data_IF_192928960503
#
_entry.id   IF_192928960503
#
_cell.length_a   1.000
_cell.length_b   1.000
_cell.length_c   1.000
_cell.angle_alpha   90.00
_cell.angle_beta   90.00
_cell.angle_gamma   90.00
#
_symmetry.space_group_name_H-M   'P 1'
#
loop_
_entity.id
_entity.type
_entity.pdbx_description
1 polymer ?
#
# COMPACT_ATOMS: atom_id res chain seq x y z
N UNK A 1 -27.82 -21.04 -1.10
CA UNK A 1 -27.58 -20.41 -1.39
C UNK A 1 -26.98 -19.88 0.47
N UNK A 2 -25.87 -20.26 0.84
CA UNK A 2 -25.80 -19.50 2.15
C UNK A 2 -25.88 -18.06 1.92
N UNK A 3 -26.19 -17.43 2.92
CA UNK A 3 -26.65 -15.93 3.35
C UNK A 3 -25.18 -15.55 3.63
N UNK A 4 -24.55 -15.03 2.74
CA UNK A 4 -23.33 -14.14 2.30
C UNK A 4 -23.40 -12.78 2.93
N UNK A 5 -24.37 -12.08 4.13
CA UNK A 5 -24.30 -11.81 4.53
C UNK A 5 -24.07 -11.83 6.07
N UNK A 6 -24.10 -13.44 6.57
CA UNK A 6 -23.99 -13.54 7.99
C UNK A 6 -22.39 -13.41 8.13
N UNK A 7 -21.67 -13.04 7.80
CA UNK A 7 -20.07 -12.99 7.96
C UNK A 7 -19.60 -11.69 8.31
N UNK A 8 -20.61 -10.74 8.48
CA UNK A 8 -19.93 -9.63 8.78
C UNK A 8 -21.33 -8.59 9.17
N UNK A 9 -21.75 -8.99 10.59
CA UNK A 9 -23.04 -8.47 10.88
C UNK A 9 -23.21 -6.85 12.23
N UNK A 10 -21.67 -6.61 12.07
CA UNK A 10 -20.99 -4.70 12.89
C UNK A 10 -21.61 -4.07 11.15
N UNK A 11 -20.85 -4.33 10.27
CA UNK A 11 -20.80 -3.30 9.36
C UNK A 11 -22.25 -2.99 8.97
N UNK A 12 -22.92 -3.91 8.99
CA UNK A 12 -24.62 -4.43 8.16
C UNK A 12 -25.29 -3.30 9.35
N UNK A 13 -25.05 -3.64 10.92
CA UNK A 13 -25.89 -2.46 11.54
C UNK A 13 -24.85 -0.64 11.62
N UNK A 14 -23.81 -0.81 11.59
CA UNK A 14 -23.57 0.62 10.82
C UNK A 14 -24.08 0.89 9.58
N UNK A 15 -24.02 0.51 8.91
CA UNK A 15 -24.54 1.34 7.50
C UNK A 15 -26.13 1.41 8.02
N UNK A 16 -26.91 0.40 8.15
CA UNK A 16 -28.29 0.65 8.97
C UNK A 16 -28.39 2.10 9.54
N UNK A 17 -27.76 2.33 10.65
CA UNK A 17 -26.97 3.35 11.57
C UNK A 17 -27.05 4.65 10.72
N UNK A 18 -26.44 4.77 10.06
CA UNK A 18 -25.98 5.95 8.56
C UNK A 18 -27.10 6.67 8.05
N UNK A 19 -27.60 5.06 7.51
CA UNK A 19 -28.91 5.47 6.62
C UNK A 19 -30.30 6.01 7.61
N UNK A 20 -30.46 5.67 8.80
CA UNK A 20 -31.40 6.05 9.49
C UNK A 20 -30.98 7.62 9.93
N UNK A 21 -30.04 7.83 9.92
CA UNK A 21 -29.56 9.42 10.64
C UNK A 21 -29.45 10.15 9.58
N UNK A 22 -28.90 9.99 8.54
CA UNK A 22 -28.42 11.04 7.42
C UNK A 22 -29.08 10.84 6.09
N UNK A 23 -30.52 9.93 5.78
CA UNK A 23 -30.66 9.60 5.08
C UNK A 23 -30.20 8.30 3.85
N UNK A 24 -30.36 8.64 2.65
CA UNK A 24 -29.62 7.80 1.68
C UNK A 24 -28.51 8.43 1.93
N UNK A 25 -27.57 7.27 1.56
CA UNK A 25 -25.79 7.67 1.71
C UNK A 25 -25.48 7.23 0.32
N UNK A 26 -24.59 7.63 -0.46
CA UNK A 26 -23.54 7.31 -1.53
C UNK A 26 -23.23 6.18 -1.23
N UNK A 27 -22.67 6.09 -2.75
CA UNK A 27 -22.14 4.21 -2.88
C UNK A 27 -20.45 4.41 -2.07
N UNK A 28 -20.15 5.81 -2.66
CA UNK A 28 -18.52 5.99 -2.03
C UNK A 28 -19.15 5.51 -0.01
N UNK A 29 -19.86 6.45 0.31
CA UNK A 29 -19.88 6.06 1.77
C UNK A 29 -19.90 4.94 2.39
N UNK A 30 -20.70 4.09 1.29
CA UNK A 30 -20.98 2.70 1.67
C UNK A 30 -19.62 1.59 1.39
N UNK A 31 -19.03 2.19 0.29
CA UNK A 31 -17.36 1.18 0.19
C UNK A 31 -16.72 1.63 1.05
N UNK A 32 -16.53 2.96 1.58
CA UNK A 32 -15.96 3.57 2.71
C UNK A 32 -15.76 2.63 3.67
N UNK A 33 -17.12 2.09 4.52
CA UNK A 33 -17.59 1.78 5.57
C UNK A 33 -17.30 0.36 5.47
N UNK A 34 -17.84 -0.46 3.88
CA UNK A 34 -17.17 -1.64 4.06
C UNK A 34 -16.21 -1.89 4.11
N UNK A 35 -15.08 -1.35 3.70
CA UNK A 35 -13.70 -1.42 3.40
C UNK A 35 -12.66 -1.20 4.33
N UNK A 36 -12.76 0.01 5.18
CA UNK A 36 -12.18 0.45 5.95
C UNK A 36 -12.72 0.72 7.31
N UNK A 37 -14.01 0.86 7.69
CA UNK A 37 -14.44 0.81 9.06
C UNK A 37 -13.70 0.27 10.40
N UNK A 38 -13.45 0.89 11.26
CA UNK A 38 -12.50 0.54 12.54
C UNK A 38 -12.71 -0.70 12.98
N UNK A 39 -11.24 -1.15 12.63
CA UNK A 39 -11.44 -2.93 12.96
C UNK A 39 -12.73 -3.83 12.32
N UNK A 40 -13.06 -3.63 11.33
CA UNK A 40 -14.74 -4.10 11.35
C UNK A 40 -14.61 -4.50 9.54
N UNK A 41 -14.24 -3.16 8.92
CA UNK A 41 -13.92 -3.13 7.60
C UNK A 41 -13.17 -4.20 6.95
N UNK A 42 -13.31 -4.55 5.38
CA UNK A 42 -12.28 -5.50 4.57
C UNK A 42 -10.93 -5.29 5.46
N UNK A 43 -10.48 -4.19 4.50
CA UNK A 43 -8.74 -3.97 5.39
C UNK A 43 -8.11 -3.80 6.63
N UNK A 44 -9.40 -3.54 7.47
CA UNK A 44 -8.96 -3.23 8.73
C UNK A 44 -8.99 -4.23 9.72
N UNK A 45 -9.99 -5.15 9.37
CA UNK A 45 -10.35 -6.47 10.20
C UNK A 45 -9.76 -7.45 10.77
N UNK A 46 -8.87 -7.87 9.77
CA UNK A 46 -8.02 -8.88 9.33
C UNK A 46 -6.55 -8.89 9.31
N UNK A 47 -5.21 -9.45 9.25
CA UNK A 47 -4.09 -8.89 8.99
C UNK A 47 -3.65 -9.89 8.36
N UNK A 48 -4.14 -10.62 8.04
CA UNK A 48 -3.41 -11.88 6.98
C UNK A 48 -4.04 -11.87 5.31
N UNK A 49 -4.37 -10.77 5.09
CA UNK A 49 -5.12 -10.60 3.85
C UNK A 49 -4.50 -10.82 2.40
N UNK A 50 -2.83 -10.66 2.37
CA UNK A 50 -2.02 -10.66 1.14
C UNK A 50 -1.38 -12.28 1.60
N UNK A 51 -1.20 -12.37 0.06
CA UNK A 51 -0.67 -13.98 -0.30
C UNK A 51 -1.25 -14.57 -0.58
N UNK A 52 -0.56 -16.01 -0.67
CA UNK A 52 -0.81 -17.39 -0.68
C UNK A 52 -1.78 -17.90 0.56
N UNK A 53 -1.71 -17.64 1.73
CA UNK A 53 -2.71 -17.68 2.43
C UNK A 53 -3.90 -16.24 2.76
N UNK A 54 -3.72 -15.60 2.23
CA UNK A 54 -5.05 -14.24 2.05
C UNK A 54 -6.24 -14.63 1.03
N UNK A 55 -6.84 -14.06 0.61
CA UNK A 55 -7.85 -13.98 0.15
C UNK A 55 -7.46 -13.29 -1.43
N UNK A 56 -5.98 -12.98 -2.12
CA UNK A 56 -6.03 -12.52 -3.58
C UNK A 56 -4.32 -12.52 -2.96
N UNK A 57 -3.81 -13.27 -4.27
CA UNK A 57 -2.32 -13.46 -4.74
C UNK A 57 -2.24 -12.22 -6.16
N UNK A 58 -1.43 -11.27 -5.92
CA UNK A 58 -0.94 -10.16 -6.73
C UNK A 58 0.46 -10.64 -7.56
N UNK A 59 0.68 -9.75 -8.67
CA UNK A 59 2.10 -10.27 -9.40
C UNK A 59 3.30 -10.46 -8.69
N UNK A 60 3.04 -9.66 -7.48
CA UNK A 60 4.74 -10.04 -6.94
C UNK A 60 4.75 -11.08 -6.09
N UNK A 61 3.32 -11.89 -5.68
CA UNK A 61 3.37 -13.33 -5.23
C UNK A 61 3.69 -14.32 -5.90
N UNK A 62 3.76 -14.01 -7.38
CA UNK A 62 3.62 -15.60 -8.61
C UNK A 62 4.92 -15.49 -8.85
N UNK A 63 6.02 -14.25 -9.22
CA UNK A 63 7.04 -14.13 -9.67
C UNK A 63 7.84 -12.70 -9.49
N UNK A 64 9.32 -13.12 -9.40
CA UNK A 64 9.98 -11.80 -8.91
C UNK A 64 10.70 -11.29 -10.29
N UNK A 65 10.00 -11.56 -11.44
CA UNK A 65 10.31 -11.21 -12.58
C UNK A 65 9.42 -9.78 -12.66
N UNK A 66 8.00 -9.59 -12.01
CA UNK A 66 7.59 -7.99 -12.06
C UNK A 66 8.49 -7.55 -11.38
N UNK A 67 8.93 -7.76 -10.12
CA UNK A 67 9.72 -6.42 -9.30
C UNK A 67 11.27 -6.20 -9.98
N UNK A 68 11.60 -7.03 -10.53
CA UNK A 68 12.82 -7.42 -11.39
C UNK A 68 12.87 -5.93 -12.43
N UNK A 69 11.98 -5.89 -13.51
CA UNK A 69 11.64 -4.79 -14.39
C UNK A 69 10.88 -3.56 -13.72
N UNK A 70 10.43 -3.61 -12.65
CA UNK A 70 10.31 -2.33 -11.97
C UNK A 70 11.99 -1.74 -11.61
N UNK A 71 12.62 -2.57 -10.85
CA UNK A 71 13.75 -2.17 -10.35
C UNK A 71 14.44 -1.41 -11.75
N UNK A 72 14.38 -2.17 -12.58
CA UNK A 72 15.10 -1.59 -13.79
C UNK A 72 14.73 -0.40 -14.07
N UNK A 73 13.13 -0.30 -14.52
CA UNK A 73 12.63 1.29 -14.80
C UNK A 73 12.90 1.93 -14.19
N UNK A 74 13.15 2.13 -12.57
CA UNK A 74 13.53 2.88 -11.59
C UNK A 74 14.63 3.26 -11.66
N UNK A 75 15.65 2.16 -12.14
CA UNK A 75 17.36 2.88 -12.24
C UNK A 75 16.94 3.68 -13.04
N UNK A 76 16.61 3.50 -14.73
CA UNK A 76 16.28 4.06 -15.25
C UNK A 76 15.96 5.67 -15.30
N UNK A 77 14.75 6.07 -14.31
CA UNK A 77 14.25 7.03 -14.71
C UNK A 77 15.00 7.77 -13.40
N UNK A 78 16.42 7.38 -12.47
CA UNK A 78 16.62 8.25 -11.63
C UNK A 78 18.29 8.73 -12.59
N UNK A 79 18.87 8.09 -13.94
CA UNK A 79 19.73 8.84 -14.99
C UNK A 79 18.89 9.77 -15.55
N UNK A 80 17.71 9.62 -16.01
CA UNK A 80 16.74 10.54 -16.53
C UNK A 80 16.59 11.86 -15.45
N UNK A 81 16.45 11.74 -14.19
CA UNK A 81 16.59 13.13 -13.77
C UNK A 81 17.44 13.66 -13.04
N UNK A 82 18.98 13.31 -13.65
CA UNK A 82 20.24 13.19 -13.47
C UNK A 82 20.85 13.13 -12.37
N UNK A 83 20.53 11.48 -11.73
CA UNK A 83 21.19 10.79 -10.93
C UNK A 83 20.89 11.77 -8.90
N UNK A 84 19.49 12.15 -9.10
CA UNK A 84 19.47 12.82 -7.43
C UNK A 84 19.59 11.89 -6.44
N UNK A 85 19.82 12.60 -5.33
CA UNK A 85 19.95 12.21 -3.85
C UNK A 85 19.23 12.85 -2.84
N UNK A 86 18.46 12.44 -2.22
CA UNK A 86 17.56 11.28 -2.46
C UNK A 86 16.56 10.97 -3.38
N UNK A 87 16.91 9.50 -4.16
CA UNK A 87 15.67 9.22 -4.87
C UNK A 87 14.68 8.76 -4.02
N UNK A 88 13.56 8.73 -4.37
CA UNK A 88 12.24 8.38 -3.30
C UNK A 88 11.49 7.53 -4.58
N UNK A 89 11.22 6.24 -3.89
CA UNK A 89 10.11 5.34 -4.47
C UNK A 89 8.81 4.90 -3.30
N UNK A 90 7.67 6.06 -3.84
CA UNK A 90 6.20 5.90 -3.20
C UNK A 90 5.82 4.96 -3.71
N UNK A 91 5.45 3.91 -2.47
CA UNK A 91 4.12 3.08 -3.41
C UNK A 91 2.77 3.36 -2.32
N UNK A 92 1.49 3.03 -3.44
CA UNK A 92 0.49 3.71 -3.00
C UNK A 92 -0.75 1.92 -2.38
N UNK A 93 -0.55 2.02 -1.52
CA UNK A 93 -1.33 0.49 -1.30
C UNK A 93 -0.86 -0.58 -1.25
N UNK A 94 0.30 -0.13 -0.43
CA UNK A 94 1.42 -1.39 -0.54
C UNK A 94 1.08 -2.58 0.42
N UNK A 95 0.43 -2.53 0.74
CA UNK A 95 -0.33 -3.77 2.04
C UNK A 95 0.86 -4.18 2.92
N UNK A 96 1.54 -5.46 2.44
CA UNK A 96 2.75 -6.11 3.40
C UNK A 96 3.47 -5.27 3.18
N UNK A 97 3.76 -4.43 1.89
CA UNK A 97 5.24 -4.35 1.51
C UNK A 97 6.42 -4.69 0.71
N UNK A 98 5.86 -6.14 -0.20
CA UNK A 98 6.43 -7.19 0.05
C UNK A 98 7.46 -6.57 -2.01
N UNK A 99 6.26 -5.84 -2.50
CA UNK A 99 6.89 -5.49 -4.08
C UNK A 99 8.35 -4.48 -3.90
N UNK A 100 7.63 -3.96 -2.79
CA UNK A 100 8.88 -2.83 -2.59
C UNK A 100 9.96 -3.26 -1.99
N UNK A 101 10.15 -4.51 -0.96
CA UNK A 101 11.06 -4.92 -0.54
C UNK A 101 11.58 -6.01 -1.44
N UNK A 102 11.14 -6.54 -2.78
CA UNK A 102 11.66 -7.52 -3.80
C UNK A 102 12.63 -5.99 -4.52
N UNK A 103 11.88 -5.05 -5.08
CA UNK A 103 12.18 -3.95 -5.68
C UNK A 103 13.84 -3.53 -5.10
N UNK A 104 13.46 -3.65 -3.65
CA UNK A 104 14.74 -2.88 -3.33
C UNK A 104 16.18 -4.01 -3.18
N UNK A 105 15.52 -5.34 -3.06
CA UNK A 105 16.46 -6.08 -3.01
C UNK A 105 17.45 -6.44 -4.47
N UNK A 106 16.53 -6.52 -5.45
CA UNK A 106 17.06 -6.08 -7.14
C UNK A 106 18.00 -4.93 -7.05
N UNK A 107 17.46 -3.91 -6.54
CA UNK A 107 18.45 -2.49 -6.56
C UNK A 107 19.67 -3.10 -5.91
N UNK A 108 19.90 -3.24 -5.13
CA UNK A 108 20.90 -3.53 -4.10
C UNK A 108 21.26 -4.37 -4.91
N UNK A 109 21.07 -5.30 -5.44
CA UNK A 109 21.84 -6.42 -6.19
C UNK A 109 22.53 -6.20 -7.87
N UNK A 110 21.88 -5.50 -8.31
CA UNK A 110 21.69 -5.50 -9.61
C UNK A 110 22.60 -3.41 -10.21
N UNK A 111 21.87 -2.78 -8.97
CA UNK A 111 22.23 -1.33 -9.07
C UNK A 111 22.79 -0.31 -7.91
N UNK A 112 24.52 -0.99 -7.32
CA UNK A 112 25.04 -0.34 -6.19
C UNK A 112 25.10 1.13 -6.30
N UNK A 113 25.07 1.90 -6.92
CA UNK A 113 25.38 3.11 -7.18
C UNK A 113 23.47 4.05 -6.93
N UNK A 114 22.64 3.82 -7.70
CA UNK A 114 21.18 3.88 -7.20
C UNK A 114 20.72 3.13 -5.99
N UNK A 115 21.17 2.19 -5.14
CA UNK A 115 20.73 1.92 -4.08
C UNK A 115 21.06 2.84 -3.43
N UNK A 116 22.32 3.76 -3.24
CA UNK A 116 22.91 4.43 -2.58
C UNK A 116 21.70 5.59 -1.86
N UNK A 117 21.33 6.49 -3.42
CA UNK A 117 20.64 7.21 -3.62
C UNK A 117 18.50 6.47 -3.29
N UNK A 118 18.39 5.89 -3.55
CA UNK A 118 16.85 5.10 -3.05
C UNK A 118 16.39 5.40 -2.05
N UNK A 119 15.37 5.32 -1.80
CA UNK A 119 14.63 5.79 -0.26
C UNK A 119 13.08 4.93 -0.58
N UNK A 120 12.36 4.22 0.20
CA UNK A 120 11.21 3.75 -0.30
C UNK A 120 9.96 4.44 0.72
N UNK A 121 9.07 4.77 0.53
CA UNK A 121 7.97 5.66 1.29
C UNK A 121 6.59 4.75 1.51
N UNK A 122 6.24 3.63 1.51
CA UNK A 122 5.28 2.63 1.69
C UNK A 122 3.73 3.35 2.62
N UNK A 123 2.82 3.64 1.72
CA UNK A 123 1.83 3.80 2.18
C UNK A 123 0.66 2.83 2.00
N UNK A 124 0.29 2.77 3.37
CA UNK A 124 -1.03 1.84 3.14
C UNK A 124 -2.01 2.33 4.90
N UNK A 125 -3.45 1.93 4.83
CA UNK A 125 -4.08 2.88 5.56
C UNK A 125 -3.88 1.27 6.83
N UNK A 126 -3.15 0.16 6.45
CA UNK A 126 -3.01 -0.73 7.78
C UNK A 126 -1.64 -0.11 8.53
N UNK A 127 -1.01 0.52 7.80
CA UNK A 127 0.10 1.25 8.68
C UNK A 127 -0.04 2.53 9.42
N UNK A 128 -1.09 2.79 10.09
CA UNK A 128 -1.71 3.34 11.34
C UNK A 128 -0.94 3.33 11.96
N UNK A 129 -0.79 2.03 12.86
CA UNK A 129 0.24 1.74 13.84
C UNK A 129 1.57 1.94 13.60
N UNK A 130 2.40 2.03 12.56
CA UNK A 130 3.66 2.07 12.04
C UNK A 130 3.94 3.45 11.60
N UNK A 131 2.82 4.50 11.78
CA UNK A 131 3.03 5.78 11.10
C UNK A 131 4.27 6.28 11.87
N UNK A 132 4.93 7.27 10.34
CA UNK A 132 6.15 7.57 10.56
C UNK A 132 7.42 6.69 11.08
N UNK A 133 7.26 5.13 11.41
CA UNK A 133 8.44 4.19 11.74
C UNK A 133 9.11 4.25 10.07
N UNK A 134 10.65 4.15 10.84
CA UNK A 134 11.77 4.25 9.55
C UNK A 134 12.45 2.32 9.89
N UNK A 135 12.56 2.16 8.75
CA UNK A 135 13.64 1.18 9.05
C UNK A 135 14.15 0.95 7.56
N UNK A 136 15.73 0.65 7.97
CA UNK A 136 16.31 0.92 6.76
C UNK A 136 15.84 1.99 5.78
N UNK A 137 16.19 1.61 4.21
CA UNK A 137 15.72 1.91 3.50
C UNK A 137 13.98 2.84 3.45
N UNK A 138 13.28 2.56 4.38
CA UNK A 138 11.53 2.22 4.25
C UNK A 138 11.14 3.53 5.50
N UNK A 139 10.29 4.18 5.02
CA UNK A 139 9.76 4.84 6.05
C UNK A 139 7.74 4.20 5.58
N UNK A 140 7.48 4.43 6.64
CA UNK A 140 5.81 3.85 6.61
C UNK A 140 4.73 4.81 6.91
N UNK A 141 4.16 5.29 6.22
CA UNK A 141 2.76 6.17 6.34
C UNK A 141 1.34 5.70 6.34
N UNK A 142 -0.07 6.42 6.60
CA UNK A 142 -1.12 5.86 6.49
C UNK A 142 -2.17 6.73 5.37
N UNK A 143 -1.35 7.86 4.98
CA UNK A 143 -1.70 8.77 4.28
C UNK A 143 -0.81 9.32 2.92
N UNK A 144 -0.79 9.81 1.98
CA UNK A 144 -0.12 10.65 1.14
C UNK A 144 0.07 12.10 1.51
N UNK A 145 -0.98 12.42 2.24
CA UNK A 145 -1.20 13.81 3.16
C UNK A 145 0.59 13.75 4.03
N UNK A 146 0.88 13.10 4.36
CA UNK A 146 2.00 12.59 5.10
C UNK A 146 3.08 12.59 4.80
N UNK A 147 2.98 12.48 3.51
CA UNK A 147 4.46 12.87 2.82
C UNK A 147 4.54 14.66 2.10
N UNK A 148 6.00 15.01 2.62
CA UNK A 148 6.19 16.31 2.20
C UNK A 148 5.88 16.59 0.49
N UNK A 149 5.93 17.91 0.91
CA UNK A 149 5.72 18.43 -0.39
C UNK A 149 6.61 18.68 -2.03
N UNK A 150 7.65 18.04 -1.66
CA UNK A 150 8.69 18.15 -2.39
C UNK A 150 9.84 16.89 -2.72
N UNK A 151 9.26 15.89 -3.74
CA UNK A 151 9.64 14.95 -3.79
C UNK A 151 10.18 14.76 -5.20
N UNK A 152 11.25 14.21 -5.28
CA UNK A 152 12.26 13.84 -6.09
C UNK A 152 12.20 12.12 -6.49
N UNK A 153 11.50 11.61 -7.54
CA UNK A 153 11.66 9.81 -7.84
C UNK A 153 10.37 9.72 -8.40
N UNK A 154 9.54 8.20 -8.03
CA UNK A 154 8.84 7.69 -8.76
C UNK A 154 7.34 7.21 -7.57
N UNK A 155 6.45 7.10 -8.05
CA UNK A 155 5.29 7.20 -7.47
C UNK A 155 4.88 5.53 -8.33
N UNK A 156 4.33 4.23 -7.53
CA UNK A 156 4.06 3.17 -7.69
C UNK A 156 2.79 2.93 -7.14
N UNK A 157 1.92 2.27 -8.31
CA UNK A 157 0.66 1.94 -7.88
C UNK A 157 -0.10 0.76 -8.19
#
# INVERSE_FOLDING_TARGET
MADTFADHPDIIVELKKRIQQNGKITFAEFMDIALYWSDKGYYTSNKNRWGVHGDYITNSDISPVFSKLLAAQLNQMWHILGEPSPFNVIEVGAGSGELSFQIEKTIKDLFPEFYRAVNFKLIDVSYASKQGAKKDKFSFYSSMDEIGHSITGCIIS
#
